data_IF_483990251086
#
_entry.id   IF_483990251086
#
_cell.length_a   1.000
_cell.length_b   1.000
_cell.length_c   1.000
_cell.angle_alpha   90.00
_cell.angle_beta   90.00
_cell.angle_gamma   90.00
#
_symmetry.space_group_name_H-M   'P 1'
#
loop_
_entity.id
_entity.type
_entity.pdbx_description
1 polymer ?
#
# COMPACT_ATOMS: atom_id res chain seq x y z
N UNK A 1 -18.26 1.27 -4.22
CA UNK A 1 -17.43 3.18 -4.02
C UNK A 1 -17.77 3.16 -2.52
N UNK A 2 -16.92 3.35 -1.87
CA UNK A 2 -17.13 3.80 0.03
C UNK A 2 -17.40 5.43 -0.61
N UNK A 3 -18.38 6.18 -0.65
CA UNK A 3 -18.79 7.46 -0.54
C UNK A 3 -19.12 7.93 0.92
N UNK A 4 -18.24 8.04 1.55
CA UNK A 4 -18.04 8.84 2.93
C UNK A 4 -17.24 9.99 3.00
N UNK A 5 -18.21 11.21 3.03
CA UNK A 5 -17.04 12.36 3.33
C UNK A 5 -16.39 11.89 4.30
N UNK A 6 -14.42 12.17 4.05
CA UNK A 6 -13.66 11.82 5.69
C UNK A 6 -14.30 12.90 6.65
N UNK A 7 -13.67 12.04 7.79
CA UNK A 7 -14.22 12.59 8.62
C UNK A 7 -13.57 13.96 9.21
N UNK A 8 -12.49 13.82 8.70
CA UNK A 8 -11.57 14.75 9.07
C UNK A 8 -10.90 14.99 8.20
N UNK A 9 -10.09 16.62 7.58
CA UNK A 9 -8.63 16.43 7.41
C UNK A 9 -7.38 16.66 8.12
N UNK A 10 -6.59 15.84 8.36
CA UNK A 10 -5.37 15.73 8.98
C UNK A 10 -4.08 16.24 8.13
N UNK A 11 -3.52 17.47 8.24
CA UNK A 11 -1.92 18.14 7.94
C UNK A 11 -1.42 17.57 9.00
N UNK A 12 -0.09 17.21 8.31
CA UNK A 12 1.05 16.42 9.06
C UNK A 12 2.03 17.79 9.14
N UNK A 13 3.24 18.03 9.53
CA UNK A 13 4.18 18.74 9.03
C UNK A 13 4.93 17.62 9.20
N UNK A 14 5.35 17.00 8.20
CA UNK A 14 6.44 15.82 8.18
C UNK A 14 8.13 15.74 8.54
N UNK A 15 8.69 16.74 8.66
CA UNK A 15 9.75 16.55 8.99
C UNK A 15 9.88 16.76 10.68
N UNK A 16 9.02 17.84 11.42
CA UNK A 16 8.71 17.69 12.40
C UNK A 16 8.25 16.39 13.08
N UNK A 17 7.20 15.61 13.18
CA UNK A 17 7.10 14.49 12.78
C UNK A 17 8.72 13.56 12.49
N UNK A 18 8.91 13.51 11.87
CA UNK A 18 10.41 12.73 11.79
C UNK A 18 11.35 12.90 12.55
N UNK A 19 11.22 14.15 13.16
CA UNK A 19 12.42 14.68 14.76
C UNK A 19 11.95 14.62 15.87
N UNK A 20 10.13 14.06 15.61
CA UNK A 20 9.14 13.75 17.37
C UNK A 20 9.73 12.50 17.70
N UNK A 21 9.58 11.59 15.95
CA UNK A 21 9.12 9.66 16.73
C UNK A 21 10.54 9.37 16.99
N UNK A 22 10.93 8.72 18.21
CA UNK A 22 12.01 8.30 18.28
C UNK A 22 12.56 6.75 17.05
N UNK A 23 11.63 6.14 16.55
CA UNK A 23 12.15 5.12 15.47
C UNK A 23 12.40 5.81 14.30
N UNK A 24 11.95 6.89 13.66
CA UNK A 24 11.76 7.55 12.46
C UNK A 24 13.38 8.51 12.79
N UNK A 25 13.39 8.96 13.52
CA UNK A 25 14.87 9.40 13.34
C UNK A 25 15.93 8.59 13.57
N UNK A 26 16.13 7.43 14.37
CA UNK A 26 17.20 6.30 14.32
C UNK A 26 16.77 5.98 12.83
N UNK A 27 15.64 5.64 12.10
CA UNK A 27 15.87 5.14 10.96
C UNK A 27 16.15 6.38 9.98
N UNK A 28 16.25 7.57 10.33
CA UNK A 28 16.74 8.65 9.35
C UNK A 28 18.27 8.89 9.61
N UNK A 29 18.68 8.52 10.76
CA UNK A 29 20.14 8.07 11.61
C UNK A 29 21.12 7.28 10.19
N UNK A 30 20.45 5.66 10.58
CA UNK A 30 21.09 4.87 9.76
C UNK A 30 20.96 4.57 8.28
N UNK A 31 19.52 4.88 8.03
CA UNK A 31 19.31 4.82 6.27
C UNK A 31 19.31 6.05 5.38
N UNK A 32 18.95 7.42 5.90
CA UNK A 32 18.71 8.29 5.40
C UNK A 32 17.48 9.12 5.67
N UNK A 33 17.28 10.32 5.35
CA UNK A 33 16.32 10.97 5.37
C UNK A 33 14.72 10.72 4.38
N UNK A 34 14.95 10.02 2.94
CA UNK A 34 13.93 9.63 2.09
C UNK A 34 13.64 8.12 2.55
N UNK A 35 14.47 7.50 3.50
CA UNK A 35 13.47 6.32 4.58
C UNK A 35 12.63 6.35 5.37
N UNK A 36 13.10 7.91 6.33
CA UNK A 36 12.11 8.00 7.26
C UNK A 36 10.89 8.66 6.85
N UNK A 37 11.20 9.44 5.57
CA UNK A 37 9.63 9.86 5.04
C UNK A 37 8.54 8.22 4.28
N UNK A 38 9.26 7.53 3.57
CA UNK A 38 8.38 6.86 3.54
C UNK A 38 7.71 5.76 4.94
N UNK A 39 9.13 5.66 5.52
CA UNK A 39 7.79 4.46 6.69
C UNK A 39 6.95 5.52 7.15
N UNK A 40 7.41 6.68 7.24
CA UNK A 40 6.28 8.00 7.74
C UNK A 40 5.17 7.99 6.79
N UNK A 41 5.19 7.84 5.92
CA UNK A 41 4.03 8.00 4.87
C UNK A 41 3.00 6.38 5.14
N UNK A 42 4.10 5.27 5.07
CA UNK A 42 3.15 4.01 5.64
C UNK A 42 2.33 3.85 6.56
N UNK A 43 3.10 4.29 7.60
CA UNK A 43 2.14 4.61 8.98
C UNK A 43 1.16 5.03 8.86
N UNK A 44 1.35 6.52 8.24
CA UNK A 44 0.12 7.47 7.68
C UNK A 44 -1.17 7.07 7.52
N UNK A 45 -0.63 6.19 6.20
CA UNK A 45 -1.75 5.67 5.65
C UNK A 45 -2.36 4.82 5.69
N UNK A 46 -1.80 4.30 7.05
CA UNK A 46 -2.74 2.47 7.74
C UNK A 46 -3.49 3.48 8.66
N UNK A 47 -3.26 4.92 9.12
CA UNK A 47 -3.91 5.59 10.12
C UNK A 47 -4.87 6.09 9.82
N UNK A 48 -4.80 6.90 8.12
CA UNK A 48 -5.82 7.49 7.38
C UNK A 48 -6.70 6.68 7.60
N UNK A 49 -6.23 5.45 6.80
CA UNK A 49 -7.46 4.06 6.36
C UNK A 49 -8.43 3.56 7.54
N UNK A 50 -7.56 3.70 8.70
CA UNK A 50 -8.05 2.92 10.32
C UNK A 50 -9.25 4.61 10.47
N UNK A 51 -8.92 5.53 10.22
CA UNK A 51 -9.74 6.57 10.87
C UNK A 51 -11.09 7.31 10.28
N UNK A 52 -10.73 7.11 8.81
CA UNK A 52 -11.53 7.31 7.43
C UNK A 52 -11.23 9.03 7.53
N UNK A 53 -9.81 9.03 7.46
CA UNK A 53 -9.28 10.54 6.92
C UNK A 53 -8.62 10.94 6.09
N UNK A 54 -8.92 12.18 5.29
CA UNK A 54 -8.23 12.36 4.35
C UNK A 54 -6.67 13.07 5.11
N UNK A 55 -5.54 12.56 4.76
CA UNK A 55 -4.29 13.02 5.69
C UNK A 55 -3.36 14.00 4.12
N UNK A 56 -2.53 15.03 4.48
CA UNK A 56 -2.12 15.75 3.90
C UNK A 56 -0.81 15.83 4.45
N UNK A 57 0.44 14.93 4.04
CA UNK A 57 1.62 15.13 4.81
C UNK A 57 2.30 16.26 3.96
N UNK A 58 2.92 17.61 4.76
CA UNK A 58 3.55 18.33 4.34
C UNK A 58 4.76 18.38 4.36
N UNK A 59 6.20 18.12 3.72
CA UNK A 59 7.66 18.18 3.45
C UNK A 59 7.81 19.37 2.96
N UNK A 60 8.50 20.29 3.59
CA UNK A 60 9.36 21.99 3.37
C UNK A 60 10.63 21.26 2.27
N UNK A 61 10.59 21.58 1.20
CA UNK A 61 11.48 21.39 -0.13
C UNK A 61 12.55 21.90 0.89
N UNK A 62 13.59 20.49 0.74
CA UNK A 62 14.93 20.82 0.80
C UNK A 62 15.86 21.68 -0.77
N UNK A 63 15.75 22.84 -0.46
CA UNK A 63 16.71 23.86 -1.16
C UNK A 63 17.25 23.22 -2.63
N UNK A 64 16.39 22.80 -3.69
CA UNK A 64 16.21 22.97 -4.93
C UNK A 64 15.31 23.28 -5.51
N UNK A 65 15.46 24.01 -6.78
CA UNK A 65 14.54 24.52 -7.60
C UNK A 65 13.53 23.28 -8.45
N UNK A 66 12.81 22.92 -7.61
CA UNK A 66 11.46 22.05 -7.26
C UNK A 66 9.92 22.95 -7.39
N UNK A 67 9.32 22.56 -8.49
CA UNK A 67 8.11 23.31 -8.28
C UNK A 67 7.48 22.53 -6.96
N UNK A 68 6.45 22.89 -6.49
CA UNK A 68 5.77 22.11 -5.33
C UNK A 68 5.07 21.33 -5.84
N UNK A 69 5.52 19.90 -5.77
CA UNK A 69 4.83 18.97 -6.34
C UNK A 69 3.47 18.02 -5.17
N UNK A 70 2.74 18.15 -5.85
CA UNK A 70 1.59 17.45 -4.86
C UNK A 70 1.56 15.80 -5.60
N UNK A 71 1.82 14.95 -4.57
CA UNK A 71 1.85 12.82 -5.04
C UNK A 71 1.18 12.86 -4.45
N UNK A 72 -0.12 12.19 -5.21
CA UNK A 72 -1.44 11.80 -4.57
C UNK A 72 -0.96 10.02 -4.40
N UNK A 73 -0.80 9.63 -3.19
CA UNK A 73 -0.03 8.44 -2.46
C UNK A 73 -1.37 7.37 -2.81
N UNK A 74 -2.28 8.02 -2.34
CA UNK A 74 -3.48 6.94 -2.84
C UNK A 74 -5.11 7.96 -2.06
N UNK A 75 -6.19 7.63 -1.95
CA UNK A 75 -7.35 8.51 -1.88
C UNK A 75 -7.47 9.11 -0.38
N UNK A 76 -6.86 8.46 0.25
CA UNK A 76 -6.83 8.83 1.61
C UNK A 76 -5.65 9.54 2.35
N UNK A 77 -4.18 9.48 1.22
CA UNK A 77 -2.83 10.18 1.58
C UNK A 77 -2.48 10.89 0.32
N UNK A 78 -2.16 12.09 0.66
CA UNK A 78 -1.39 13.24 -0.18
C UNK A 78 -0.38 13.38 0.25
N UNK A 79 0.49 13.39 -0.28
CA UNK A 79 2.32 14.62 0.12
C UNK A 79 2.04 15.84 -0.80
N UNK A 80 2.22 16.78 -0.35
CA UNK A 80 2.70 18.23 -0.30
C UNK A 80 4.39 18.61 -0.15
N UNK A 81 4.67 18.33 -1.30
CA UNK A 81 6.28 19.45 -1.31
C UNK A 81 6.50 20.56 -1.15
N UNK A 82 6.38 21.83 -0.65
CA UNK A 82 6.67 22.72 -0.61
C UNK A 82 7.37 23.63 -2.07
N UNK A 83 6.56 24.66 -2.20
CA UNK A 83 7.15 25.67 -3.41
C UNK A 83 8.76 26.10 -2.74
N UNK A 84 9.81 26.28 -3.39
CA UNK A 84 11.06 27.07 -3.55
C UNK A 84 10.72 28.01 -2.53
N UNK A 85 11.85 28.43 -1.21
CA UNK A 85 11.21 29.48 -0.15
C UNK A 85 10.30 29.39 0.45
N UNK A 86 8.88 28.38 0.23
CA UNK A 86 7.91 28.26 1.44
C UNK A 86 7.89 27.06 2.23
N UNK A 87 7.69 27.16 3.80
CA UNK A 87 8.28 26.34 4.82
C UNK A 87 7.00 25.60 5.00
N UNK A 88 6.76 24.51 5.11
CA UNK A 88 5.77 23.66 5.87
C UNK A 88 4.78 24.59 6.34
N UNK A 89 5.13 25.60 7.39
CA UNK A 89 4.65 26.28 8.25
C UNK A 89 3.65 26.92 7.15
N UNK A 90 3.95 27.92 6.03
CA UNK A 90 3.38 28.59 5.59
C UNK A 90 2.28 28.07 4.82
N UNK A 91 2.86 26.99 4.40
CA UNK A 91 1.95 26.29 3.52
C UNK A 91 0.83 25.60 4.18
N UNK A 92 0.67 24.95 5.51
CA UNK A 92 -0.27 24.53 6.59
C UNK A 92 -1.04 26.14 6.60
N UNK A 93 -0.57 26.73 6.81
CA UNK A 93 -1.35 28.44 7.73
C UNK A 93 -2.08 28.95 6.48
N UNK A 94 -1.43 28.81 4.87
CA UNK A 94 -2.62 28.37 3.86
C UNK A 94 -3.95 27.97 3.69
N UNK A 95 -3.28 26.80 3.60
CA UNK A 95 -4.17 25.38 3.59
C UNK A 95 -5.49 25.85 4.59
N UNK A 96 -5.29 25.75 5.69
CA UNK A 96 -5.88 26.51 7.22
C UNK A 96 -7.17 27.77 6.71
N UNK A 97 -6.09 28.53 6.47
CA UNK A 97 -7.18 29.83 5.99
C UNK A 97 -7.61 30.02 5.04
N UNK A 98 -7.51 28.86 4.20
CA UNK A 98 -8.69 28.70 3.13
C UNK A 98 -9.63 27.51 3.40
N UNK A 99 -9.52 26.40 3.93
CA UNK A 99 -10.48 25.97 4.49
C UNK A 99 -11.18 26.41 5.10
N UNK A 100 -10.68 27.46 6.08
CA UNK A 100 -12.21 28.90 6.64
C UNK A 100 -12.83 29.37 6.20
N UNK A 101 -12.40 29.55 4.23
CA UNK A 101 -12.98 30.14 4.08
C UNK A 101 -13.96 29.23 3.28
N UNK A 102 -13.94 28.02 3.12
CA UNK A 102 -14.58 27.15 2.53
C UNK A 102 -15.63 26.78 2.74
N UNK A 103 -17.63 26.95 3.08
CA UNK A 103 -18.30 26.62 3.24
C UNK A 103 -18.52 25.58 3.53
N UNK A 104 -18.50 24.67 2.04
CA UNK A 104 -18.86 23.26 2.33
C UNK A 104 -17.98 22.26 3.03
N UNK A 105 -16.51 22.76 3.58
CA UNK A 105 -15.54 21.88 4.15
C UNK A 105 -15.32 22.14 5.81
N UNK A 106 -16.29 23.63 5.75
CA UNK A 106 -16.41 24.02 7.48
C UNK A 106 -17.06 23.00 8.44
N UNK A 107 -17.65 22.37 7.85
CA UNK A 107 -18.75 20.85 8.36
C UNK A 107 -17.45 19.91 9.37
N UNK A 108 -16.61 19.89 8.07
CA UNK A 108 -15.70 18.94 8.72
C UNK A 108 -14.24 19.38 9.52
N UNK A 109 -13.87 18.65 10.32
CA UNK A 109 -12.93 18.80 11.20
C UNK A 109 -11.84 18.87 10.50
N UNK A 110 -10.93 19.93 10.90
CA UNK A 110 -9.60 20.38 10.25
C UNK A 110 -8.35 19.72 11.15
N UNK A 111 -7.55 19.21 11.71
CA UNK A 111 -6.83 18.12 12.31
C UNK A 111 -5.35 18.76 12.05
N UNK A 112 -4.03 19.59 12.72
CA UNK A 112 -2.85 19.96 12.51
C UNK A 112 -2.01 19.15 13.34
N UNK A 113 -1.38 17.94 12.62
CA UNK A 113 0.11 17.95 13.36
C UNK A 113 1.14 18.69 13.38
N UNK A 114 1.68 19.21 14.70
CA UNK A 114 2.96 19.90 14.46
C UNK A 114 3.06 19.83 16.58
N UNK A 115 4.62 19.68 16.80
CA UNK A 115 4.99 20.01 18.19
C UNK A 115 5.68 21.34 18.15
N UNK A 116 5.65 22.04 16.94
CA UNK A 116 6.20 23.79 17.18
C UNK A 116 5.07 24.24 17.75
N UNK A 117 5.56 24.97 18.86
CA UNK A 117 4.44 25.86 19.59
C UNK A 117 3.85 27.02 19.10
N UNK A 118 4.40 28.19 17.75
CA UNK A 118 4.33 29.11 17.02
C UNK A 118 3.48 28.56 15.93
N UNK A 119 3.57 27.56 15.45
CA UNK A 119 2.68 27.02 14.38
C UNK A 119 1.30 26.46 15.19
N UNK A 120 0.98 26.27 16.05
CA UNK A 120 -0.05 25.62 17.31
C UNK A 120 -0.72 26.88 17.61
N UNK A 121 -0.22 27.99 17.63
CA UNK A 121 -0.88 29.07 18.29
C UNK A 121 -1.60 30.10 17.13
N UNK A 122 -0.88 29.71 15.77
CA UNK A 122 -1.00 30.30 14.69
C UNK A 122 -2.33 29.13 14.15
N UNK A 123 -2.34 28.24 13.86
CA UNK A 123 -3.13 27.08 13.68
C UNK A 123 -4.77 26.97 14.02
N UNK A 124 -4.08 27.40 15.29
CA UNK A 124 -5.43 27.20 16.16
C UNK A 124 -6.54 28.59 16.22
N UNK A 125 -5.61 29.86 15.97
CA UNK A 125 -6.11 30.80 15.26
C UNK A 125 -6.55 30.95 14.03
N UNK A 126 -6.76 30.04 13.17
CA UNK A 126 -7.04 29.84 12.30
C UNK A 126 -8.92 28.58 12.76
N UNK A 127 -8.74 28.24 13.64
CA UNK A 127 -9.94 27.16 13.36
C UNK A 127 -9.56 25.94 13.71
N UNK A 128 -8.68 25.38 13.36
CA UNK A 128 -7.87 24.41 13.08
C UNK A 128 -7.67 23.32 14.67
N UNK A 129 -7.99 22.04 15.00
CA UNK A 129 -7.83 21.51 15.79
C UNK A 129 -6.25 21.22 15.88
N UNK A 130 -5.74 21.27 17.06
CA UNK A 130 -4.21 20.54 17.36
C UNK A 130 -3.85 19.73 17.73
N UNK A 131 -3.07 19.02 17.47
CA UNK A 131 -2.29 17.82 17.76
C UNK A 131 -0.59 17.53 18.31
N UNK A 132 -0.02 16.77 19.13
CA UNK A 132 1.47 17.35 18.87
C UNK A 132 1.65 15.84 18.16
N UNK A 133 2.97 16.27 17.62
CA UNK A 133 3.31 15.00 16.70
C UNK A 133 3.91 13.89 17.87
N UNK A 134 3.99 14.04 19.34
CA UNK A 134 4.24 12.59 19.90
C UNK A 134 2.73 11.86 20.55
N UNK A 135 1.75 12.96 20.49
CA UNK A 135 -0.23 12.40 20.93
C UNK A 135 -0.35 11.70 19.61
N UNK A 136 0.01 12.33 17.98
CA UNK A 136 -0.38 11.32 16.92
C UNK A 136 0.83 10.25 17.19
N UNK A 137 1.70 10.03 17.69
CA UNK A 137 2.42 8.79 17.49
C UNK A 137 1.58 7.14 18.61
N UNK A 138 0.88 8.30 19.86
CA UNK A 138 -0.07 7.03 20.70
C UNK A 138 -1.21 6.42 19.55
N UNK A 139 -1.99 7.37 19.30
CA UNK A 139 -2.98 7.46 18.51
C UNK A 139 -2.77 6.64 17.12
N UNK A 140 -1.81 6.74 16.26
CA UNK A 140 -1.23 5.66 15.58
C UNK A 140 -0.83 4.59 16.21
N UNK A 141 -0.53 4.47 17.06
CA UNK A 141 0.00 2.62 17.80
C UNK A 141 -1.79 2.28 18.29
N UNK A 142 -2.43 3.09 19.11
CA UNK A 142 -3.68 2.81 19.50
C UNK A 142 -4.57 1.73 18.22
N UNK A 143 -4.68 2.81 17.16
CA UNK A 143 -5.30 2.17 15.84
C UNK A 143 -4.64 1.36 15.18
N UNK A 144 -3.44 0.59 15.05
CA UNK A 144 -2.42 -0.37 14.44
C UNK A 144 -2.99 -1.11 15.37
N UNK A 145 -2.69 -1.28 17.05
CA UNK A 145 -4.01 -2.37 17.96
C UNK A 145 -4.63 -2.52 17.69
N UNK A 146 -5.92 -1.67 17.43
CA UNK A 146 -7.35 -2.28 17.24
C UNK A 146 -7.37 -2.31 15.97
N UNK A 147 -6.29 -2.27 14.74
CA UNK A 147 -6.72 -3.34 13.94
C UNK A 147 -6.42 -4.75 13.67
N UNK A 148 -5.08 -4.96 14.32
CA UNK A 148 -4.77 -6.18 14.52
C UNK A 148 -5.87 -7.20 15.64
N UNK A 149 -6.23 -6.00 16.54
CA UNK A 149 -6.94 -7.67 17.26
C UNK A 149 -8.46 -7.84 16.72
N UNK A 150 -8.73 -7.08 15.67
CA UNK A 150 -10.08 -6.96 15.06
C UNK A 150 -9.68 -8.48 14.29
N UNK A 151 -8.75 -8.24 13.39
CA UNK A 151 -8.22 -8.67 12.36
C UNK A 151 -7.95 -10.68 13.34
N UNK A 152 -7.20 -10.25 14.27
CA UNK A 152 -7.18 -11.88 14.45
C UNK A 152 -8.44 -12.20 15.33
N UNK A 153 -9.46 -11.30 15.63
CA UNK A 153 -10.66 -12.07 16.35
C UNK A 153 -11.53 -12.73 15.27
N UNK A 154 -11.45 -11.68 14.10
CA UNK A 154 -12.19 -12.23 12.78
C UNK A 154 -11.68 -13.72 11.92
N UNK A 155 -10.26 -14.24 12.09
CA UNK A 155 -9.39 -15.07 11.68
C UNK A 155 -10.10 -16.66 12.86
N UNK A 156 -10.45 -15.87 14.18
CA UNK A 156 -10.65 -17.37 15.22
C UNK A 156 -11.66 -17.30 14.69
N UNK A 157 -13.34 -16.01 14.67
CA UNK A 157 -14.00 -16.76 14.07
C UNK A 157 -14.22 -17.19 12.84
N UNK A 158 -13.49 -17.12 11.73
CA UNK A 158 -13.55 -17.87 10.74
C UNK A 158 -12.80 -19.52 10.88
N UNK A 159 -11.81 -19.25 12.05
CA UNK A 159 -11.49 -20.73 12.09
C UNK A 159 -12.48 -21.66 12.65
N UNK A 160 -13.36 -20.89 14.08
CA UNK A 160 -14.47 -21.59 14.75
C UNK A 160 -15.37 -21.86 13.71
N UNK A 161 -16.10 -21.19 12.65
CA UNK A 161 -17.06 -21.43 11.70
C UNK A 161 -16.89 -22.52 10.76
N UNK A 162 -15.25 -22.74 10.41
CA UNK A 162 -14.73 -24.44 9.61
C UNK A 162 -15.06 -25.22 10.34
N UNK A 163 -14.12 -25.16 11.67
CA UNK A 163 -14.78 -26.17 12.50
C UNK A 163 -16.13 -26.83 12.72
N UNK A 164 -16.96 -25.95 13.03
CA UNK A 164 -18.00 -26.19 12.95
C UNK A 164 -18.81 -26.86 11.89
N UNK A 165 -19.03 -26.17 10.70
CA UNK A 165 -19.35 -26.67 9.28
C UNK A 165 -18.07 -28.12 9.07
N UNK A 166 -17.21 -28.22 9.43
CA UNK A 166 -16.26 -29.56 9.22
C UNK A 166 -16.95 -31.03 9.99
N UNK A 167 -17.46 -30.20 11.24
CA UNK A 167 -18.32 -30.79 12.66
C UNK A 167 -19.36 -31.81 11.93
N UNK A 168 -20.50 -30.55 11.37
CA UNK A 168 -21.95 -30.69 10.59
C UNK A 168 -21.81 -31.65 9.56
N UNK A 169 -20.73 -31.54 8.56
CA UNK A 169 -20.56 -33.27 7.57
C UNK A 169 -20.67 -34.04 7.99
N UNK A 170 -20.99 -34.76 7.26
CA UNK A 170 -20.83 -36.57 7.67
C UNK A 170 -19.93 -36.97 7.53
N UNK A 171 -19.44 -38.29 8.48
CA UNK A 171 -17.99 -38.77 8.23
C UNK A 171 -17.61 -39.36 7.33
N UNK A 172 -18.89 -39.79 6.24
CA UNK A 172 -18.31 -40.75 5.03
C UNK A 172 -17.93 -39.01 3.83
N UNK A 173 -18.84 -38.27 3.86
CA UNK A 173 -18.75 -36.83 2.89
C UNK A 173 -17.09 -36.32 3.52
N UNK A 174 -16.69 -36.17 4.47
CA UNK A 174 -15.37 -36.07 5.36
C UNK A 174 -14.17 -37.00 4.49
N UNK A 175 -14.64 -37.64 4.62
CA UNK A 175 -13.40 -39.13 4.08
C UNK A 175 -13.26 -39.09 2.77
N UNK A 176 -14.68 -38.57 1.60
CA UNK A 176 -14.73 -38.66 0.61
C UNK A 176 -13.70 -37.35 -0.08
N UNK A 177 -13.91 -36.42 0.87
CA UNK A 177 -13.60 -35.04 0.45
C UNK A 177 -11.47 -35.12 0.83
N UNK A 178 -11.04 -35.65 1.41
CA UNK A 178 -9.73 -36.40 2.12
C UNK A 178 -9.21 -36.99 1.11
N UNK A 179 -9.76 -38.11 0.50
CA UNK A 179 -9.71 -38.76 -0.53
C UNK A 179 -9.47 -37.98 -2.00
N UNK A 180 -9.80 -36.75 -2.42
CA UNK A 180 -10.04 -36.01 -3.21
C UNK A 180 -8.79 -35.06 -3.10
N UNK A 181 -8.59 -34.86 -1.89
CA UNK A 181 -7.51 -33.99 -1.48
C UNK A 181 -6.11 -34.34 -1.31
N UNK A 182 -6.21 -36.05 -1.41
CA UNK A 182 -4.97 -36.36 -1.59
C UNK A 182 -4.95 -37.07 -3.12
N UNK A 183 -5.34 -36.70 -4.10
CA UNK A 183 -5.25 -37.11 -5.40
C UNK A 183 -5.64 -38.36 -5.70
N UNK A 184 -6.30 -39.18 -4.72
CA UNK A 184 -6.59 -40.75 -4.96
C UNK A 184 -8.31 -40.77 -5.50
N UNK A 185 -8.40 -39.96 -6.77
CA UNK A 185 -9.48 -40.58 -7.28
C UNK A 185 -9.46 -42.46 -7.86
N UNK A 186 -10.00 -43.33 -7.57
CA UNK A 186 -9.89 -44.46 -7.79
C UNK A 186 -10.39 -44.79 -9.16
N UNK A 187 -9.92 -44.48 -9.64
CA UNK A 187 -9.80 -45.15 -11.33
C UNK A 187 -9.34 -46.61 -10.97
N UNK A 188 -10.77 -47.14 -10.94
CA UNK A 188 -10.75 -48.86 -11.45
C UNK A 188 -12.09 -48.58 -12.27
N UNK A 189 -11.98 -49.08 -13.79
CA UNK A 189 -13.08 -50.50 -13.89
C UNK A 189 -12.28 -51.62 -14.55
N UNK A 190 -12.15 -52.93 -14.14
CA UNK A 190 -11.63 -54.16 -14.61
C UNK A 190 -13.26 -55.34 -14.20
N UNK A 191 -13.95 -55.71 -15.44
CA UNK A 191 -14.60 -56.63 -15.41
C UNK A 191 -15.53 -56.91 -16.78
N UNK A 192 -15.35 -57.53 -17.68
CA UNK A 192 -16.02 -57.79 -18.78
C UNK A 192 -17.61 -58.48 -18.79
N UNK A 193 -18.33 -58.38 -19.43
CA UNK A 193 -19.38 -58.93 -20.24
C UNK A 193 -19.91 -58.78 -21.95
N UNK A 194 -19.95 -60.23 -22.43
CA UNK A 194 -20.01 -60.29 -24.11
C UNK A 194 -21.81 -59.74 -24.71
N UNK A 195 -21.74 -59.02 -25.81
CA UNK A 195 -22.32 -59.47 -26.74
C UNK A 195 -21.92 -59.08 -27.98
N UNK A 196 -21.97 -60.04 -28.92
CA UNK A 196 -21.97 -60.32 -30.33
C UNK A 196 -23.60 -59.73 -31.09
N UNK A 197 -23.71 -58.89 -32.19
CA UNK A 197 -22.86 -59.20 -33.76
C UNK A 197 -23.96 -58.11 -34.60
N UNK A 198 -23.60 -58.17 -35.59
CA UNK A 198 -23.02 -57.00 -36.29
C UNK A 198 -23.69 -56.19 -37.39
N UNK A 199 -23.06 -55.45 -38.17
CA UNK A 199 -23.60 -54.75 -39.04
C UNK A 199 -22.91 -53.33 -39.87
N UNK A 200 -22.40 -52.76 -40.29
CA UNK A 200 -22.62 -51.19 -41.28
C UNK A 200 -21.14 -50.99 -41.69
N UNK A 201 -20.97 -51.47 -43.26
CA UNK A 201 -19.83 -51.15 -43.57
C UNK A 201 -19.41 -49.54 -44.39
N UNK A 202 -18.53 -48.96 -44.95
CA UNK A 202 -18.27 -47.95 -45.29
C UNK A 202 -16.98 -46.66 -44.13
N UNK A 203 -15.84 -46.75 -44.95
CA UNK A 203 -15.26 -46.28 -45.79
C UNK A 203 -15.32 -44.81 -45.72
N UNK A 204 -13.54 -44.12 -45.43
CA UNK A 204 -12.82 -43.13 -46.08
C UNK A 204 -11.59 -42.94 -45.57
N UNK A 205 -10.65 -43.34 -46.13
CA UNK A 205 -9.77 -42.60 -46.42
C UNK A 205 -8.94 -41.71 -45.20
N UNK A 206 -7.55 -42.19 -45.21
CA UNK A 206 -6.30 -41.45 -44.47
C UNK A 206 -5.13 -40.48 -45.70
N UNK A 207 -4.87 -40.08 -45.86
CA UNK A 207 -3.64 -39.42 -44.77
C UNK A 207 -3.05 -38.34 -44.18
N UNK A 208 -1.93 -37.90 -43.66
CA UNK A 208 -0.64 -37.24 -43.91
C UNK A 208 -0.62 -36.13 -42.44
N UNK A 209 0.57 -36.27 -42.37
CA UNK A 209 1.66 -35.39 -41.47
C UNK A 209 2.17 -36.44 -40.80
N UNK A 210 3.54 -36.76 -40.88
CA UNK A 210 4.79 -36.74 -39.92
C UNK A 210 5.53 -34.76 -40.19
N UNK A 211 6.07 -34.50 -38.75
CA UNK A 211 7.33 -34.58 -38.58
C UNK A 211 8.40 -33.53 -37.65
N UNK A 212 8.78 -33.70 -36.91
CA UNK A 212 9.86 -32.93 -36.38
C UNK A 212 9.86 -31.91 -35.16
N UNK A 213 9.82 -31.88 -34.43
CA UNK A 213 10.73 -31.52 -32.59
C UNK A 213 12.21 -30.83 -33.91
N UNK A 214 12.65 -29.52 -33.84
CA UNK A 214 13.98 -29.04 -33.82
C UNK A 214 13.72 -27.71 -32.61
N UNK A 215 14.79 -27.57 -31.77
CA UNK A 215 14.95 -26.92 -30.73
C UNK A 215 16.59 -26.17 -32.11
N UNK A 216 16.54 -24.68 -31.85
CA UNK A 216 17.68 -23.50 -31.52
C UNK A 216 17.21 -22.81 -30.71
N UNK A 217 17.83 -22.26 -29.61
CA UNK A 217 19.17 -22.23 -29.80
C UNK A 217 19.25 -20.45 -30.25
N UNK A 218 20.01 -19.39 -28.88
CA UNK A 218 20.15 -17.91 -29.87
C UNK A 218 20.47 -17.11 -28.39
N UNK A 219 20.87 -17.04 -27.65
CA UNK A 219 21.51 -15.73 -26.76
C UNK A 219 22.22 -15.18 -27.44
N UNK A 220 22.24 -13.82 -27.74
CA UNK A 220 22.94 -12.62 -27.50
C UNK A 220 22.44 -11.46 -27.92
N UNK A 221 23.28 -10.24 -27.74
CA UNK A 221 23.32 -8.97 -28.11
C UNK A 221 22.81 -7.75 -26.75
N UNK A 222 23.00 -7.39 -26.20
CA UNK A 222 23.31 -5.62 -25.99
C UNK A 222 23.73 -4.94 -25.37
N UNK A 223 25.36 -4.68 -25.08
CA UNK A 223 25.74 -3.59 -25.51
C UNK A 223 26.35 -2.34 -24.08
N UNK A 224 26.63 -1.94 -23.37
CA UNK A 224 27.28 -1.10 -22.61
C UNK A 224 28.31 0.20 -23.74
N UNK A 225 27.96 1.31 -23.43
CA UNK A 225 29.18 2.17 -23.13
C UNK A 225 29.21 2.87 -22.25
N UNK A 226 30.47 3.68 -21.55
CA UNK A 226 31.42 4.90 -21.19
C UNK A 226 32.12 4.81 -20.30
N UNK A 227 33.35 5.10 -19.62
CA UNK A 227 33.83 5.53 -18.95
C UNK A 227 35.92 5.58 -19.20
N UNK A 228 36.08 6.45 -19.76
CA UNK A 228 37.18 6.52 -19.39
C UNK A 228 37.62 8.22 -19.59
N UNK A 229 37.62 8.70 -18.31
CA UNK A 229 38.08 9.89 -18.06
C UNK A 229 39.95 10.37 -18.25
N UNK A 230 40.11 11.89 -18.52
CA UNK A 230 41.29 12.28 -18.52
C UNK A 230 41.58 13.92 -18.19
N UNK A 231 42.12 14.30 -16.78
CA UNK A 231 42.52 15.52 -16.17
C UNK A 231 43.46 15.63 -17.16
N UNK A 232 44.01 17.13 -17.13
CA UNK A 232 44.14 18.19 -16.19
C UNK A 232 44.39 19.03 -17.32
N UNK A 233 44.94 20.55 -16.27
CA UNK A 233 44.60 21.60 -16.37
C UNK A 233 45.39 22.84 -17.11
N UNK A 234 45.14 24.35 -16.91
CA UNK A 234 45.67 25.25 -16.90
C UNK A 234 44.83 26.62 -16.74
N UNK A 235 45.82 27.54 -15.96
CA UNK A 235 45.67 29.17 -15.60
C UNK A 235 44.70 30.17 -16.40
N UNK A 236 43.82 30.95 -16.11
CA UNK A 236 44.68 31.96 -15.23
C UNK A 236 44.67 33.31 -16.03
N UNK A 237 43.80 34.14 -15.50
CA UNK A 237 43.58 35.52 -15.19
C UNK A 237 42.22 36.05 -15.50
#
# INVERSE_FOLDING_TARGET
MPSSTPQALLLVDGYNVIGAWQHLTRLREQQGLETARRELIEVLLSYSAAQDYETQVVFDSQLRDSPGNREIVTSYLSICYTDYRQTADTFIEKACAAYRKDLRKYSQRLIVATSDRAQQLTVMGYGAEWISAQRLWVEVELATQRVRRKQQSLRKQKHASRRFLANTIDPSAQAQLAKLRLGKTDRSPGGAEHHRSPGGAEHHRSPGGAEHHRSPGGAEHHRSPGGAEHHRPEMGS
#
